data_IF_891109306114
#
_entry.id   IF_891109306114
#
_cell.length_a   1.000
_cell.length_b   1.000
_cell.length_c   1.000
_cell.angle_alpha   90.00
_cell.angle_beta   90.00
_cell.angle_gamma   90.00
#
_symmetry.space_group_name_H-M   'P 1'
#
loop_
_entity.id
_entity.type
_entity.pdbx_description
1 polymer ?
#
# COMPACT_ATOMS: atom_id res chain seq x y z
N UNK A 1 0.75 -26.50 32.53
CA UNK A 1 2.15 -25.85 32.18
C UNK A 1 2.25 -24.85 31.35
N UNK A 2 2.49 -23.33 31.25
CA UNK A 2 2.07 -22.43 30.56
C UNK A 2 3.25 -22.14 30.34
N UNK A 3 3.45 -22.20 28.82
CA UNK A 3 5.10 -22.00 28.39
C UNK A 3 5.07 -20.39 28.20
N UNK A 4 6.01 -19.53 28.85
CA UNK A 4 6.30 -18.21 28.96
C UNK A 4 6.98 -18.22 27.45
N UNK A 5 6.45 -17.97 26.35
CA UNK A 5 7.29 -17.32 24.93
C UNK A 5 7.59 -16.05 25.75
N UNK A 6 9.15 -15.90 26.39
CA UNK A 6 9.60 -14.33 26.24
C UNK A 6 9.02 -13.44 24.78
N UNK A 7 8.47 -13.06 24.75
CA UNK A 7 8.16 -12.19 23.92
C UNK A 7 9.00 -11.27 23.75
N UNK A 8 9.94 -11.34 23.14
CA UNK A 8 11.39 -10.95 23.09
C UNK A 8 11.32 -9.35 22.28
N UNK A 9 10.11 -8.89 22.46
CA UNK A 9 9.90 -7.66 21.62
C UNK A 9 11.47 -6.76 21.84
N UNK A 10 11.85 -5.84 20.37
CA UNK A 10 12.19 -5.02 20.45
C UNK A 10 12.49 -3.93 21.53
N UNK A 11 13.46 -3.86 22.08
CA UNK A 11 13.13 -2.63 23.41
C UNK A 11 14.56 -1.68 23.18
N UNK A 12 14.42 -0.59 23.85
CA UNK A 12 15.59 0.27 24.27
C UNK A 12 14.84 1.31 25.51
N UNK A 13 16.69 1.07 26.06
CA UNK A 13 16.27 2.09 27.37
C UNK A 13 16.47 3.46 27.01
N UNK A 14 16.35 4.22 28.04
CA UNK A 14 16.67 5.59 28.45
C UNK A 14 18.35 5.63 28.60
N UNK A 15 19.01 4.56 29.28
CA UNK A 15 20.34 4.75 29.08
C UNK A 15 20.67 4.99 27.65
N UNK A 16 20.67 3.82 26.56
CA UNK A 16 20.89 3.29 25.25
C UNK A 16 20.73 5.27 24.37
N UNK A 17 19.29 5.53 24.97
CA UNK A 17 19.10 6.90 24.63
C UNK A 17 20.08 8.10 24.78
N UNK A 18 20.08 8.21 25.98
CA UNK A 18 21.35 9.38 26.45
C UNK A 18 23.14 8.71 25.71
N UNK A 19 22.86 7.54 25.89
CA UNK A 19 24.43 7.22 24.47
C UNK A 19 23.95 7.51 23.15
N UNK A 20 23.62 7.37 22.35
CA UNK A 20 22.92 7.89 21.03
C UNK A 20 22.70 9.12 20.76
N UNK A 21 22.55 10.00 21.96
CA UNK A 21 22.12 11.63 21.84
C UNK A 21 23.53 12.14 22.33
N UNK A 22 24.65 11.19 22.70
CA UNK A 22 25.72 11.97 23.57
C UNK A 22 25.24 13.19 24.53
N UNK A 23 23.80 12.48 25.52
CA UNK A 23 23.37 13.56 26.67
C UNK A 23 23.84 12.66 27.48
N UNK A 24 23.92 13.62 28.94
CA UNK A 24 23.58 13.26 30.76
C UNK A 24 22.22 12.29 30.36
N UNK A 25 22.54 11.13 30.77
CA UNK A 25 20.65 10.22 31.19
C UNK A 25 20.16 10.71 32.17
N UNK A 26 20.22 11.85 33.06
CA UNK A 26 19.71 12.84 33.85
C UNK A 26 18.29 13.50 32.73
N UNK A 27 19.29 14.17 31.85
CA UNK A 27 18.41 15.46 31.05
C UNK A 27 17.48 14.09 30.34
N UNK A 28 17.72 13.05 29.42
CA UNK A 28 17.23 12.23 29.02
C UNK A 28 15.81 11.52 30.08
N UNK A 29 15.81 11.19 31.03
CA UNK A 29 15.05 11.14 32.37
C UNK A 29 13.99 12.21 31.87
N UNK A 30 14.35 13.82 32.16
CA UNK A 30 13.60 14.46 32.42
C UNK A 30 12.52 14.98 31.33
N UNK A 31 13.51 14.51 30.79
CA UNK A 31 12.41 15.17 28.86
C UNK A 31 11.64 13.73 28.77
N UNK A 32 11.97 12.38 28.92
CA UNK A 32 10.55 11.44 29.29
C UNK A 32 9.40 11.54 30.01
N UNK A 33 9.76 12.36 31.14
CA UNK A 33 9.06 13.21 31.85
C UNK A 33 8.02 13.91 31.67
N UNK A 34 8.88 14.58 30.99
CA UNK A 34 7.75 16.25 30.64
C UNK A 34 7.19 15.96 29.76
N UNK A 35 7.20 14.94 28.64
CA UNK A 35 6.80 14.48 27.25
C UNK A 35 5.56 13.50 27.38
N UNK A 36 5.77 12.93 28.54
CA UNK A 36 4.70 12.25 29.09
C UNK A 36 3.79 12.47 29.79
N UNK A 37 4.02 13.83 30.98
CA UNK A 37 2.99 14.58 31.34
C UNK A 37 2.30 15.39 30.42
N UNK A 38 2.87 15.41 29.15
CA UNK A 38 1.97 16.12 28.27
C UNK A 38 1.23 15.43 27.11
N UNK A 39 1.20 14.58 27.71
CA UNK A 39 0.50 13.59 26.85
C UNK A 39 1.10 13.35 25.05
N UNK A 40 2.54 13.53 25.00
CA UNK A 40 2.93 13.24 23.62
C UNK A 40 3.24 12.26 23.49
N UNK A 41 4.08 11.44 24.54
CA UNK A 41 4.34 9.74 24.69
C UNK A 41 3.50 9.19 25.71
N UNK A 42 3.90 8.48 25.86
CA UNK A 42 3.43 6.90 27.32
C UNK A 42 4.04 7.56 27.83
N UNK A 43 3.75 7.20 29.27
CA UNK A 43 4.89 6.54 30.28
C UNK A 43 5.36 5.53 30.03
N UNK A 44 7.04 5.52 29.89
CA UNK A 44 7.55 4.13 29.43
C UNK A 44 7.49 3.03 31.35
N UNK A 45 7.75 2.09 30.57
CA UNK A 45 7.85 1.15 32.27
C UNK A 45 9.12 1.37 32.71
N UNK A 46 9.58 1.57 34.28
CA UNK A 46 10.73 1.89 34.72
C UNK A 46 10.77 0.34 34.85
N UNK A 47 12.52 0.26 34.20
CA UNK A 47 13.41 -0.90 35.00
C UNK A 47 14.49 -0.42 35.98
N UNK A 48 15.26 -1.53 36.82
CA UNK A 48 16.39 -1.26 37.39
C UNK A 48 17.19 -2.05 36.97
N UNK A 49 18.52 -1.58 36.71
CA UNK A 49 19.33 -1.66 36.05
C UNK A 49 20.71 -1.99 37.39
N UNK A 50 21.68 -3.16 37.36
CA UNK A 50 22.66 -3.02 38.45
C UNK A 50 23.69 -2.99 37.32
N UNK A 51 24.48 -1.33 37.31
CA UNK A 51 25.41 -1.23 36.99
C UNK A 51 26.84 -0.79 37.74
N UNK A 52 27.89 -1.32 37.65
CA UNK A 52 29.29 -0.66 38.26
C UNK A 52 29.83 0.23 37.95
N UNK A 53 29.83 1.10 38.96
CA UNK A 53 30.36 2.86 38.54
C UNK A 53 31.61 2.91 39.01
N UNK A 54 32.18 3.85 38.38
CA UNK A 54 33.55 4.09 38.35
C UNK A 54 34.58 3.75 39.57
N UNK A 55 33.91 3.71 40.99
CA UNK A 55 34.15 3.09 42.32
C UNK A 55 34.55 1.27 41.87
N UNK A 56 34.03 0.72 41.63
CA UNK A 56 33.60 -0.56 41.59
C UNK A 56 32.63 -1.02 42.16
N UNK A 57 31.58 -0.64 42.75
CA UNK A 57 30.59 -0.45 43.03
C UNK A 57 29.42 -1.17 42.52
N UNK A 58 29.01 -1.94 42.78
CA UNK A 58 27.04 -2.48 42.12
C UNK A 58 26.51 -1.25 42.73
N UNK A 59 25.28 -0.38 41.60
CA UNK A 59 24.79 0.48 41.70
C UNK A 59 23.60 0.20 41.03
N UNK A 60 22.22 0.44 41.18
CA UNK A 60 20.93 -0.22 41.08
C UNK A 60 20.87 1.80 40.56
N UNK A 61 20.14 1.73 38.87
CA UNK A 61 20.04 2.60 37.95
C UNK A 61 18.44 2.27 37.32
N UNK A 62 18.03 3.27 38.41
CA UNK A 62 16.18 3.38 37.08
C UNK A 62 16.31 3.92 36.07
N UNK A 63 16.11 2.92 35.09
CA UNK A 63 15.98 3.79 33.53
C UNK A 63 14.14 3.29 32.60
N UNK A 64 13.66 3.87 31.74
CA UNK A 64 12.79 3.98 31.03
C UNK A 64 12.78 2.99 30.24
N UNK A 65 12.23 2.12 29.89
CA UNK A 65 12.26 0.99 28.64
C UNK A 65 11.29 1.21 28.18
N UNK A 66 11.69 1.59 26.43
CA UNK A 66 10.90 1.55 25.61
C UNK A 66 10.62 0.03 24.89
N UNK A 67 9.35 -0.67 24.66
CA UNK A 67 9.28 -2.01 23.87
C UNK A 67 8.21 -1.79 22.83
N UNK A 68 8.52 -2.84 22.20
CA UNK A 68 7.31 -3.09 21.00
C UNK A 68 7.64 -1.58 19.76
N UNK A 69 6.07 -1.66 18.92
CA UNK A 69 5.99 -0.22 17.73
C UNK A 69 5.84 1.11 18.52
N UNK A 70 4.71 1.27 20.04
CA UNK A 70 4.58 1.98 20.81
C UNK A 70 6.10 2.69 21.15
N UNK A 71 6.69 1.71 22.35
CA UNK A 71 7.87 2.20 22.74
C UNK A 71 9.01 2.89 21.69
N UNK A 72 9.26 2.08 20.18
CA UNK A 72 9.79 2.36 19.26
C UNK A 72 9.57 4.03 18.29
N UNK A 73 7.86 4.31 18.22
CA UNK A 73 7.46 5.74 18.15
C UNK A 73 8.20 6.66 19.15
N UNK A 74 7.85 6.35 20.44
CA UNK A 74 7.67 7.11 21.44
C UNK A 74 9.48 7.55 22.04
N UNK A 75 10.34 6.44 21.71
CA UNK A 75 11.74 6.79 21.75
C UNK A 75 12.15 7.76 20.59
N UNK A 76 11.51 8.11 19.23
CA UNK A 76 12.15 8.71 18.53
C UNK A 76 11.84 9.91 18.94
N UNK A 77 10.52 10.15 19.28
CA UNK A 77 10.10 11.17 19.62
C UNK A 77 10.80 12.02 20.59
N UNK A 78 11.57 11.02 21.79
CA UNK A 78 12.36 11.89 23.00
C UNK A 78 13.88 12.13 22.13
N UNK A 79 14.39 10.94 21.50
CA UNK A 79 15.50 11.26 20.48
C UNK A 79 15.79 13.17 19.62
N UNK A 80 14.34 13.18 19.00
CA UNK A 80 13.73 14.28 18.42
C UNK A 80 13.59 15.71 19.16
N UNK A 81 13.26 15.36 20.49
CA UNK A 81 13.30 16.68 21.25
C UNK A 81 14.70 17.09 22.39
N UNK A 82 15.80 15.60 22.22
CA UNK A 82 16.81 15.79 21.95
C UNK A 82 18.24 15.99 21.30
N UNK A 83 17.92 15.24 20.12
CA UNK A 83 18.93 16.25 18.85
C UNK A 83 18.19 16.87 18.13
N UNK A 84 17.61 18.05 18.54
CA UNK A 84 17.36 19.15 17.07
C UNK A 84 18.06 19.28 15.86
N UNK A 85 19.58 19.16 16.24
CA UNK A 85 20.19 19.08 14.98
C UNK A 85 19.85 17.80 13.72
N UNK A 86 19.54 16.68 14.32
CA UNK A 86 19.54 15.34 14.11
C UNK A 86 17.83 15.60 12.90
N UNK A 87 17.18 16.66 13.91
CA UNK A 87 15.73 16.53 13.25
C UNK A 87 16.28 18.03 12.11
N UNK A 88 16.62 18.60 12.36
CA UNK A 88 16.81 19.54 11.16
C UNK A 88 17.76 18.90 9.81
N UNK A 89 18.58 18.09 10.23
CA UNK A 89 18.92 17.56 9.13
C UNK A 89 18.06 16.65 8.17
N UNK A 90 17.39 16.07 8.96
CA UNK A 90 15.88 14.84 8.26
C UNK A 90 15.26 16.11 7.64
N UNK A 91 15.20 17.08 7.84
CA UNK A 91 14.08 18.37 7.42
C UNK A 91 15.02 19.33 6.27
N UNK A 92 16.16 19.54 6.43
CA UNK A 92 17.07 19.38 5.28
C UNK A 92 16.90 19.20 4.04
N UNK A 93 17.36 17.30 4.15
CA UNK A 93 17.24 16.31 3.43
C UNK A 93 16.13 16.39 2.88
N UNK A 94 14.75 16.26 3.57
CA UNK A 94 13.33 16.68 2.48
C UNK A 94 13.46 17.64 1.75
N UNK A 95 13.42 18.85 1.88
CA UNK A 95 14.01 20.18 1.60
C UNK A 95 14.64 19.67 -0.12
N UNK A 96 15.78 19.29 0.40
CA UNK A 96 16.86 18.99 -0.83
C UNK A 96 15.91 17.83 -2.16
N UNK A 97 15.51 17.14 -1.60
CA UNK A 97 14.84 15.86 -2.29
C UNK A 97 13.04 16.62 -2.98
N UNK A 98 12.67 17.64 -2.70
CA UNK A 98 11.99 18.58 -2.59
C UNK A 98 11.98 19.59 -3.97
N UNK A 99 13.06 19.78 -3.84
CA UNK A 99 13.97 20.71 -5.03
C UNK A 99 14.63 20.24 -6.09
N UNK A 100 14.86 19.21 -5.69
CA UNK A 100 15.41 18.04 -6.70
C UNK A 100 14.02 17.50 -7.90
N UNK A 101 12.94 17.89 -7.60
CA UNK A 101 11.77 17.24 -8.06
C UNK A 101 10.96 18.51 -8.65
N UNK A 102 11.27 19.61 -7.75
CA UNK A 102 10.45 20.69 -8.21
C UNK A 102 10.82 21.68 -9.44
N UNK A 103 12.37 20.99 -9.82
CA UNK A 103 12.87 21.88 -10.70
C UNK A 103 12.03 21.36 -11.90
N UNK A 104 11.72 22.51 -12.65
CA UNK A 104 11.26 22.32 -13.74
C UNK A 104 11.76 21.74 -14.70
N UNK A 105 11.51 20.49 -15.40
CA UNK A 105 11.80 19.67 -16.44
C UNK A 105 12.46 20.25 -17.41
N UNK A 106 13.80 19.92 -17.97
CA UNK A 106 13.94 20.58 -18.87
C UNK A 106 12.78 20.92 -20.43
N UNK A 107 13.33 21.19 -21.62
CA UNK A 107 12.73 20.99 -22.46
C UNK A 107 12.61 19.73 -22.92
N UNK A 108 14.15 19.00 -23.44
CA UNK A 108 14.73 17.86 -23.70
C UNK A 108 14.08 16.60 -22.71
N UNK A 109 13.64 16.84 -21.41
CA UNK A 109 13.51 16.09 -20.54
C UNK A 109 11.65 15.39 -20.87
N UNK A 110 10.99 16.70 -20.92
CA UNK A 110 9.63 17.41 -21.63
C UNK A 110 9.30 16.21 -22.60
N UNK A 111 10.07 16.82 -23.76
CA UNK A 111 10.06 15.63 -25.28
C UNK A 111 10.31 14.22 -24.81
N UNK A 112 10.91 13.92 -24.33
CA UNK A 112 11.48 12.24 -24.03
C UNK A 112 10.37 11.63 -23.26
N UNK A 113 9.77 12.10 -21.91
CA UNK A 113 8.50 11.78 -21.27
C UNK A 113 7.59 11.55 -21.98
N UNK A 114 6.98 12.72 -23.23
CA UNK A 114 6.00 12.97 -24.10
C UNK A 114 6.21 12.21 -25.30
N UNK A 115 7.58 11.65 -26.15
CA UNK A 115 7.31 10.38 -26.55
C UNK A 115 7.17 8.85 -25.88
N UNK A 116 8.08 8.83 -24.81
CA UNK A 116 7.45 7.53 -24.10
C UNK A 116 6.35 7.30 -23.93
N UNK A 117 5.61 8.07 -23.37
CA UNK A 117 3.95 8.22 -22.81
C UNK A 117 3.30 8.33 -24.50
N UNK A 118 3.84 8.73 -25.48
CA UNK A 118 3.09 8.41 -27.20
C UNK A 118 3.53 6.87 -27.84
N UNK A 119 4.62 6.58 -27.30
CA UNK A 119 4.86 4.90 -27.88
C UNK A 119 3.72 4.00 -27.00
N UNK A 120 3.73 4.08 -25.58
CA UNK A 120 2.80 3.45 -24.88
C UNK A 120 1.40 3.44 -25.11
N UNK A 121 0.84 5.22 -25.53
CA UNK A 121 -0.31 4.83 -26.38
C UNK A 121 -0.72 4.35 -27.90
N UNK A 122 0.36 4.54 -28.53
CA UNK A 122 0.40 3.82 -30.00
C UNK A 122 0.29 2.20 -29.58
N UNK A 123 0.86 1.47 -28.55
CA UNK A 123 0.52 -0.16 -28.43
C UNK A 123 -0.57 0.14 -27.79
N UNK A 124 -0.88 0.45 -26.62
CA UNK A 124 -2.89 1.10 -26.70
C UNK A 124 -3.53 0.73 -27.35
N UNK A 125 -3.34 1.98 -28.72
CA UNK A 125 -4.43 1.81 -29.87
C UNK A 125 -4.16 1.04 -31.16
N UNK A 126 -2.69 0.15 -30.85
CA UNK A 126 -2.97 -1.41 -31.78
C UNK A 126 -3.54 -2.44 -31.02
N UNK A 127 -3.68 -2.67 -29.46
CA UNK A 127 -4.47 -3.43 -29.03
C UNK A 127 -5.77 -3.51 -29.23
N UNK A 128 -6.79 -1.79 -29.20
CA UNK A 128 -7.96 -1.48 -29.60
C UNK A 128 -8.35 -1.69 -30.91
N UNK A 129 -7.09 -1.54 -31.48
CA UNK A 129 -7.48 -1.84 -33.33
C UNK A 129 -7.78 -3.96 -33.58
N UNK A 130 -6.63 -4.33 -33.10
CA UNK A 130 -7.08 -5.82 -32.98
C UNK A 130 -8.08 -6.29 -32.89
N UNK A 131 -8.96 -5.84 -31.31
CA UNK A 131 -10.43 -5.79 -30.66
C UNK A 131 -11.77 -5.39 -31.91
N UNK A 132 -11.19 -4.05 -32.52
CA UNK A 132 -12.05 -3.52 -33.02
C UNK A 132 -12.26 -4.52 -34.16
N UNK A 133 -11.07 -5.21 -34.92
CA UNK A 133 -11.37 -6.14 -36.12
C UNK A 133 -12.08 -7.34 -35.76
N UNK A 134 -11.84 -8.20 -34.43
CA UNK A 134 -12.15 -9.42 -34.13
C UNK A 134 -14.08 -8.93 -34.06
N UNK A 135 -14.13 -7.51 -33.91
CA UNK A 135 -15.69 -7.02 -33.48
C UNK A 135 -16.38 -6.94 -34.77
N UNK A 136 -15.77 -6.12 -35.76
CA UNK A 136 -15.69 -5.99 -37.23
C UNK A 136 -16.48 -7.73 -37.78
N UNK A 137 -15.38 -8.10 -37.99
CA UNK A 137 -15.76 -9.61 -38.41
C UNK A 137 -16.63 -10.54 -38.04
N UNK A 138 -16.85 -10.38 -36.52
CA UNK A 138 -18.54 -10.76 -35.61
C UNK A 138 -19.35 -10.41 -36.13
N UNK A 139 -19.94 -9.12 -36.34
CA UNK A 139 -20.77 -8.42 -37.07
C UNK A 139 -21.24 -8.68 -37.80
N UNK A 140 -19.53 -8.63 -39.64
CA UNK A 140 -20.11 -9.61 -40.54
C UNK A 140 -20.44 -10.29 -40.89
N UNK A 141 -19.40 -11.21 -39.82
CA UNK A 141 -20.56 -13.35 -39.55
C UNK A 141 -21.71 -13.36 -39.10
N UNK A 142 -22.16 -12.61 -38.81
CA UNK A 142 -23.41 -12.16 -38.16
C UNK A 142 -24.60 -11.85 -39.53
N UNK A 143 -23.97 -10.68 -40.18
CA UNK A 143 -25.01 -10.45 -41.40
C UNK A 143 -24.72 -11.75 -42.25
N UNK A 144 -23.97 -12.48 -42.40
CA UNK A 144 -23.71 -12.91 -43.08
C UNK A 144 -24.30 -14.24 -43.12
N UNK A 145 -25.12 -14.36 -42.07
CA UNK A 145 -26.01 -15.43 -41.94
C UNK A 145 -25.14 -16.52 -40.93
N UNK A 146 -24.31 -16.66 -40.69
CA UNK A 146 -22.81 -17.77 -40.20
C UNK A 146 -23.02 -17.15 -38.32
N UNK A 147 -24.08 -18.15 -37.62
CA UNK A 147 -23.89 -17.14 -36.28
C UNK A 147 -22.91 -18.40 -35.75
N UNK A 148 -22.67 -17.64 -34.24
CA UNK A 148 -22.09 -18.86 -33.32
C UNK A 148 -22.33 -20.09 -33.28
N UNK A 149 -21.96 -21.26 -32.98
CA UNK A 149 -22.27 -22.81 -32.69
C UNK A 149 -23.42 -22.64 -32.00
N UNK A 150 -24.39 -23.13 -31.60
CA UNK A 150 -26.26 -23.31 -31.31
C UNK A 150 -26.78 -21.76 -31.08
N UNK A 151 -26.46 -21.23 -31.85
CA UNK A 151 -27.14 -19.87 -32.34
C UNK A 151 -27.64 -19.90 -33.72
N UNK A 152 -29.24 -19.97 -34.15
CA UNK A 152 -29.76 -19.41 -35.20
C UNK A 152 -30.93 -18.37 -35.40
N UNK A 153 -30.48 -17.60 -36.47
CA UNK A 153 -31.64 -16.71 -36.67
C UNK A 153 -32.98 -16.53 -36.79
N UNK A 154 -33.46 -15.53 -36.24
CA UNK A 154 -35.06 -15.73 -36.28
C UNK A 154 -35.59 -16.07 -37.76
N UNK A 155 -35.22 -15.37 -38.74
CA UNK A 155 -35.59 -15.62 -40.28
C UNK A 155 -35.17 -17.33 -40.66
N UNK A 156 -34.27 -17.68 -40.64
CA UNK A 156 -33.56 -19.46 -41.07
C UNK A 156 -34.45 -19.80 -40.18
N UNK A 157 -35.02 -19.65 -38.86
CA UNK A 157 -35.94 -20.87 -37.71
C UNK A 157 -36.75 -20.57 -38.12
N UNK A 158 -37.68 -19.60 -38.73
CA UNK A 158 -38.89 -19.48 -39.83
C UNK A 158 -38.81 -20.75 -40.71
N UNK A 159 -37.89 -20.18 -41.86
CA UNK A 159 -37.83 -21.22 -43.01
C UNK A 159 -37.79 -22.41 -43.12
N UNK A 160 -36.79 -22.85 -41.79
CA UNK A 160 -36.75 -24.36 -41.45
C UNK A 160 -37.72 -24.73 -40.93
N UNK A 161 -38.32 -24.56 -39.82
CA UNK A 161 -39.07 -25.30 -39.19
C UNK A 161 -40.69 -24.80 -39.32
N UNK A 162 -41.02 -23.82 -40.52
CA UNK A 162 -42.31 -23.88 -41.18
C UNK A 162 -42.98 -23.49 -40.04
N UNK A 163 -42.85 -22.74 -38.93
CA UNK A 163 -43.59 -22.30 -38.04
C UNK A 163 -43.86 -20.76 -38.68
N UNK A 164 -45.04 -20.38 -38.22
CA UNK A 164 -45.55 -18.84 -38.44
C UNK A 164 -44.53 -17.60 -37.54
N UNK A 165 -44.61 -16.96 -38.03
CA UNK A 165 -43.37 -15.95 -37.00
C UNK A 165 -44.04 -15.69 -35.70
N UNK A 166 -45.78 -15.84 -35.62
CA UNK A 166 -45.73 -15.91 -34.61
C UNK A 166 -45.35 -16.88 -33.04
N UNK A 167 -45.40 -17.82 -33.92
CA UNK A 167 -45.00 -19.39 -32.90
C UNK A 167 -43.69 -19.19 -32.51
N UNK A 168 -42.74 -18.69 -33.57
CA UNK A 168 -41.26 -18.66 -33.16
C UNK A 168 -40.67 -17.33 -31.98
N UNK A 169 -41.98 -15.93 -32.26
CA UNK A 169 -41.65 -15.39 -31.35
C UNK A 169 -42.04 -15.64 -29.90
N UNK A 170 -42.78 -16.57 -29.90
CA UNK A 170 -43.71 -17.22 -28.30
C UNK A 170 -42.78 -17.97 -28.14
N UNK A 171 -41.60 -18.69 -28.44
CA UNK A 171 -40.39 -19.66 -28.35
C UNK A 171 -39.49 -18.97 -27.89
N UNK A 172 -39.47 -17.80 -28.20
CA UNK A 172 -38.17 -16.95 -27.98
C UNK A 172 -38.08 -16.06 -26.67
N UNK A 173 -39.56 -15.73 -26.32
CA UNK A 173 -40.03 -15.35 -25.35
C UNK A 173 -39.75 -16.01 -24.01
N UNK A 174 -40.47 -17.52 -24.57
CA UNK A 174 -40.12 -18.57 -23.31
C UNK A 174 -38.96 -18.69 -22.56
N UNK A 175 -37.80 -19.22 -23.82
CA UNK A 175 -36.49 -19.56 -23.59
C UNK A 175 -35.59 -18.63 -22.74
N UNK A 176 -35.58 -17.02 -23.17
CA UNK A 176 -34.73 -15.87 -21.98
C UNK A 176 -35.43 -15.79 -20.86
N UNK A 177 -36.53 -16.72 -20.26
CA UNK A 177 -36.75 -16.66 -18.95
C UNK A 177 -36.51 -17.60 -18.07
N UNK A 178 -35.46 -18.83 -18.26
CA UNK A 178 -35.25 -20.08 -17.49
C UNK A 178 -33.52 -19.73 -17.65
N UNK A 179 -32.91 -20.15 -16.32
CA UNK A 179 -31.89 -19.77 -16.47
C UNK A 179 -30.72 -21.23 -16.41
N UNK A 180 -30.39 -20.96 -16.80
CA UNK A 180 -29.11 -22.42 -17.19
C UNK A 180 -29.00 -23.03 -16.23
N UNK A 181 -29.15 -24.26 -15.42
CA UNK A 181 -28.65 -24.66 -14.59
C UNK A 181 -27.73 -25.66 -15.12
N UNK A 182 -26.34 -25.57 -14.80
CA UNK A 182 -25.28 -26.55 -15.06
C UNK A 182 -25.15 -26.97 -13.23
N UNK A 183 -25.38 -28.69 -13.74
CA UNK A 183 -25.11 -29.61 -12.97
C UNK A 183 -23.84 -30.00 -13.77
N UNK A 184 -23.32 -30.59 -12.95
CA UNK A 184 -22.12 -31.63 -12.99
C UNK A 184 -20.51 -30.49 -13.02
#
# INVERSE_FOLDING_TARGET
>A
MMNNLITNKPSMSSLEIAELVEKRHDNVKRTIVTLASKDVIRSPQIEVLERINNLGFAVNDEVYKFSGEEGKRDSIIVVAQLSPEFTARLVDRWKELEEERSRPKSQAELIAEMALLNVEQERRLYQVEEQVETVVEAVENIKRGNMRAGYVGYRQVVAKSGMTDASVETLLTHTVSQPIHTNS
#
